data_IF_672118968100
#
_entry.id   IF_672118968100
#
_cell.length_a   1.000
_cell.length_b   1.000
_cell.length_c   1.000
_cell.angle_alpha   90.00
_cell.angle_beta   90.00
_cell.angle_gamma   90.00
#
_symmetry.space_group_name_H-M   'P 1'
#
loop_
_entity.id
_entity.type
_entity.pdbx_description
1 polymer ?
#
# COMPACT_ATOMS: atom_id res chain seq x y z
N UNK A 1 27.94 22.52 8.14
CA UNK A 1 26.60 21.67 7.64
C UNK A 1 25.60 21.85 8.62
N UNK A 2 24.70 22.41 9.47
CA UNK A 2 24.02 21.84 10.43
C UNK A 2 22.77 21.15 9.72
N UNK A 3 23.12 19.57 10.19
CA UNK A 3 21.72 18.73 9.63
C UNK A 3 20.60 19.46 10.21
N UNK A 4 19.62 19.39 9.80
CA UNK A 4 18.18 20.18 10.32
C UNK A 4 17.61 18.93 10.36
N UNK A 5 16.89 18.64 12.35
CA UNK A 5 16.81 17.48 12.59
C UNK A 5 15.24 16.81 12.21
N UNK A 6 14.36 18.08 11.51
CA UNK A 6 13.05 17.82 10.99
C UNK A 6 13.11 17.45 9.58
N UNK A 7 14.40 17.71 8.87
CA UNK A 7 14.85 16.53 8.07
C UNK A 7 14.94 15.11 7.99
N UNK A 8 15.51 14.82 9.10
CA UNK A 8 16.23 13.63 9.17
C UNK A 8 15.04 12.93 9.73
N UNK A 9 14.09 13.01 10.95
CA UNK A 9 12.79 12.54 11.46
C UNK A 9 11.68 12.25 9.72
N UNK A 10 11.50 13.64 8.67
CA UNK A 10 11.29 13.37 7.58
C UNK A 10 11.83 11.97 6.41
N UNK A 11 12.91 11.84 6.67
CA UNK A 11 13.96 11.10 5.93
C UNK A 11 13.29 9.68 6.54
N UNK A 12 13.59 9.59 7.79
CA UNK A 12 13.18 8.02 8.49
C UNK A 12 11.71 7.46 7.95
N UNK A 13 10.81 8.59 8.22
CA UNK A 13 9.11 8.26 7.94
C UNK A 13 9.44 7.75 6.36
N UNK A 14 10.12 8.52 5.41
CA UNK A 14 9.96 8.09 3.88
C UNK A 14 10.24 6.76 3.78
N UNK A 15 11.69 6.32 4.68
CA UNK A 15 12.99 5.35 4.86
C UNK A 15 11.34 3.70 5.15
N UNK A 16 10.77 4.22 6.26
CA UNK A 16 9.82 3.42 6.54
C UNK A 16 8.55 3.61 5.73
N UNK A 17 7.99 4.18 4.69
CA UNK A 17 6.59 4.28 3.93
C UNK A 17 7.66 3.19 2.99
N UNK A 18 8.90 3.35 2.29
CA UNK A 18 9.50 2.59 1.13
C UNK A 18 9.85 1.28 1.46
N UNK A 19 10.00 1.27 3.22
CA UNK A 19 10.44 -0.57 2.95
C UNK A 19 8.89 -0.93 3.58
N UNK A 20 7.84 -0.74 3.56
CA UNK A 20 6.57 -1.29 3.11
C UNK A 20 6.94 -2.19 1.79
N UNK A 21 7.44 -1.12 0.87
CA UNK A 21 6.78 -1.62 -1.08
C UNK A 21 8.22 -2.31 -0.92
N UNK A 22 8.15 -3.96 -0.41
CA UNK A 22 9.35 -4.95 -0.88
C UNK A 22 9.08 -5.69 -2.27
N UNK A 23 10.82 -5.55 -3.08
CA UNK A 23 10.54 -5.97 -4.64
C UNK A 23 9.80 -7.48 -4.69
N UNK A 24 10.34 -8.29 -3.71
CA UNK A 24 9.33 -9.13 -3.77
C UNK A 24 7.97 -9.08 -3.98
N UNK A 25 7.23 -9.04 -2.75
CA UNK A 25 5.99 -8.68 -3.20
C UNK A 25 5.57 -7.94 -4.34
N UNK A 26 5.93 -6.78 -4.97
CA UNK A 26 5.93 -5.80 -6.07
C UNK A 26 6.13 -7.05 -7.28
N UNK A 27 6.98 -7.87 -7.44
CA UNK A 27 7.18 -8.41 -8.27
C UNK A 27 6.04 -9.80 -8.52
N UNK A 28 5.90 -10.60 -7.16
CA UNK A 28 4.73 -11.40 -6.90
C UNK A 28 3.23 -10.68 -7.17
N UNK A 29 3.15 -9.59 -7.30
CA UNK A 29 1.60 -9.36 -7.70
C UNK A 29 1.86 -8.45 -8.78
N UNK A 30 2.58 -8.28 -9.57
CA UNK A 30 2.77 -8.03 -11.01
C UNK A 30 2.61 -9.49 -11.52
N UNK A 31 3.25 -10.71 -11.34
CA UNK A 31 2.97 -11.98 -11.97
C UNK A 31 1.45 -12.46 -11.90
N UNK A 32 0.83 -12.29 -10.72
CA UNK A 32 -0.27 -12.63 -10.03
C UNK A 32 -1.66 -11.94 -11.20
N UNK A 33 -1.52 -10.47 -11.18
CA UNK A 33 -2.14 -9.60 -12.21
C UNK A 33 -2.37 -9.62 -13.53
N UNK A 34 -1.13 -10.68 -13.64
CA UNK A 34 -0.64 -10.55 -15.43
C UNK A 34 -0.12 -9.70 -15.91
N UNK A 35 -0.11 -8.41 -15.23
CA UNK A 35 0.83 -7.04 -15.65
C UNK A 35 2.32 -7.59 -16.62
N UNK A 36 3.30 -8.42 -15.69
CA UNK A 36 4.62 -8.65 -16.14
C UNK A 36 4.36 -10.61 -16.65
N UNK A 37 4.57 -10.63 -18.13
CA UNK A 37 4.64 -11.89 -18.25
C UNK A 37 5.79 -12.36 -18.27
N UNK A 38 6.26 -13.77 -19.13
CA UNK A 38 7.52 -13.85 -19.21
C UNK A 38 8.50 -13.24 -20.04
N UNK A 39 8.50 -12.51 -21.24
CA UNK A 39 8.72 -11.70 -22.10
C UNK A 39 8.58 -10.30 -21.73
N UNK A 40 7.91 -9.93 -21.04
CA UNK A 40 7.65 -8.69 -20.91
C UNK A 40 9.26 -7.26 -20.69
N UNK A 41 8.99 -6.65 -21.49
CA UNK A 41 10.25 -5.74 -21.32
C UNK A 41 10.41 -5.19 -20.12
N UNK A 42 9.20 -4.36 -19.96
CA UNK A 42 8.70 -3.89 -18.69
C UNK A 42 8.54 -4.75 -17.39
N UNK A 43 9.24 -4.74 -16.62
CA UNK A 43 8.65 -5.16 -15.51
C UNK A 43 7.67 -4.10 -14.38
N UNK A 44 7.24 -5.11 -13.16
CA UNK A 44 6.20 -4.50 -12.43
C UNK A 44 7.20 -3.30 -11.51
N UNK A 45 8.35 -4.04 -11.12
CA UNK A 45 9.08 -3.29 -9.88
C UNK A 45 9.62 -1.61 -10.67
N UNK A 46 9.92 -1.65 -11.56
CA UNK A 46 10.41 -0.43 -12.70
C UNK A 46 8.74 0.22 -12.92
N UNK A 47 8.14 -0.23 -13.25
CA UNK A 47 6.41 0.21 -13.50
C UNK A 47 6.24 1.17 -12.12
N UNK A 48 6.06 0.02 -10.96
CA UNK A 48 5.57 0.68 -9.42
C UNK A 48 6.44 1.48 -9.18
N UNK A 49 7.63 1.93 -9.40
CA UNK A 49 8.83 2.93 -8.65
C UNK A 49 8.52 4.11 -9.59
N UNK A 50 8.48 4.52 -11.21
CA UNK A 50 8.04 4.98 -12.00
C UNK A 50 6.48 5.85 -11.64
N UNK A 51 5.35 5.13 -11.33
CA UNK A 51 4.27 5.89 -10.98
C UNK A 51 4.28 6.41 -10.03
N UNK A 52 4.72 5.57 -8.81
CA UNK A 52 4.73 6.34 -7.24
C UNK A 52 5.31 7.01 -6.90
N UNK A 53 6.82 6.88 -7.39
CA UNK A 53 8.11 7.98 -6.82
C UNK A 53 7.94 9.22 -8.23
N UNK A 54 7.87 8.18 -8.89
CA UNK A 54 8.43 9.40 -10.42
C UNK A 54 7.29 10.46 -10.66
N UNK A 55 6.40 9.97 -11.40
CA UNK A 55 5.28 11.02 -11.56
C UNK A 55 4.31 11.52 -11.00
N UNK A 56 4.51 11.04 -9.95
CA UNK A 56 3.58 11.96 -8.37
C UNK A 56 3.59 12.89 -8.52
N UNK A 57 5.30 13.39 -8.41
CA UNK A 57 5.48 14.98 -8.59
C UNK A 57 5.33 15.83 -9.65
N UNK A 58 4.23 15.25 -10.96
CA UNK A 58 3.97 16.16 -12.43
C UNK A 58 2.57 15.81 -12.06
N UNK A 59 2.03 17.50 -12.10
CA UNK A 59 0.48 17.37 -12.38
C UNK A 59 0.24 17.05 -13.55
N UNK A 60 0.31 16.72 -14.96
CA UNK A 60 -0.09 16.29 -15.79
C UNK A 60 0.80 15.25 -16.20
N UNK A 61 1.50 13.86 -16.29
CA UNK A 61 2.80 13.57 -16.83
C UNK A 61 2.24 12.79 -17.70
N UNK A 62 3.09 13.48 -18.90
CA UNK A 62 2.87 12.70 -20.18
C UNK A 62 3.10 11.19 -20.42
N UNK A 63 2.83 10.43 -21.32
CA UNK A 63 3.60 9.27 -22.03
C UNK A 63 5.20 9.50 -22.20
N UNK A 64 5.79 9.91 -22.85
CA UNK A 64 7.28 10.40 -22.33
C UNK A 64 7.76 10.36 -21.14
N UNK A 65 7.48 11.24 -20.64
CA UNK A 65 7.33 11.40 -19.09
C UNK A 65 7.25 10.54 -18.05
N UNK A 66 6.93 9.35 -18.21
CA UNK A 66 6.78 8.41 -17.91
C UNK A 66 7.61 7.54 -18.32
N UNK A 67 8.18 6.94 -19.62
CA UNK A 67 8.84 6.32 -20.26
C UNK A 67 10.44 6.64 -19.83
N UNK A 68 10.64 8.14 -19.65
CA UNK A 68 12.11 8.45 -19.12
C UNK A 68 12.29 8.12 -17.97
N UNK A 69 11.14 8.49 -16.88
CA UNK A 69 11.52 7.79 -15.58
C UNK A 69 11.24 6.56 -15.74
N UNK A 70 11.10 5.32 -16.51
CA UNK A 70 11.11 3.97 -16.67
C UNK A 70 12.68 3.57 -16.57
N UNK A 71 13.03 4.50 -17.40
CA UNK A 71 14.88 4.28 -18.43
C UNK A 71 15.87 5.03 -17.28
N UNK A 72 15.60 5.72 -16.46
CA UNK A 72 16.18 6.07 -15.15
C UNK A 72 16.32 5.71 -14.61
N UNK A 73 14.93 4.47 -13.91
CA UNK A 73 15.06 3.80 -13.10
C UNK A 73 15.79 2.22 -13.37
N UNK A 74 15.73 1.92 -14.84
CA UNK A 74 16.93 1.01 -15.53
C UNK A 74 17.23 1.15 -16.84
N UNK A 75 18.33 1.75 -16.62
CA UNK A 75 19.07 2.18 -17.87
C UNK A 75 19.30 1.58 -19.17
N UNK A 76 18.97 -0.06 -18.89
CA UNK A 76 18.86 -0.68 -20.08
C UNK A 76 17.75 -1.20 -20.51
N UNK A 77 16.77 -0.17 -20.06
CA UNK A 77 15.56 -0.36 -20.79
C UNK A 77 15.53 0.40 -21.78
N UNK A 78 14.76 0.34 -22.79
CA UNK A 78 14.29 1.20 -23.42
C UNK A 78 12.61 0.64 -23.78
N UNK A 79 11.77 1.87 -23.58
CA UNK A 79 10.43 1.52 -23.45
C UNK A 79 9.80 3.11 -24.30
N UNK A 80 8.97 2.53 -25.71
CA UNK A 80 8.23 3.71 -26.15
C UNK A 80 7.35 4.17 -25.29
N UNK A 81 6.74 5.49 -25.94
CA UNK A 81 5.30 5.81 -25.25
C UNK A 81 3.71 4.50 -25.75
N UNK A 82 3.81 4.13 -26.69
CA UNK A 82 3.30 3.23 -27.02
C UNK A 82 3.21 2.03 -26.36
N UNK A 83 4.71 1.62 -25.36
CA UNK A 83 4.54 0.63 -24.54
C UNK A 83 4.00 0.72 -23.39
N UNK A 84 4.34 2.04 -22.97
CA UNK A 84 3.26 2.27 -21.67
C UNK A 84 2.06 2.33 -22.20
N UNK A 85 1.34 3.00 -22.83
CA UNK A 85 0.05 3.35 -23.17
C UNK A 85 -0.63 2.01 -23.48
N UNK A 86 0.04 0.95 -23.84
CA UNK A 86 -0.53 -0.49 -24.22
C UNK A 86 -0.57 -1.29 -22.30
N UNK A 87 0.33 -0.72 -21.12
CA UNK A 87 0.61 -1.19 -20.21
C UNK A 87 -0.31 -0.65 -18.94
N UNK A 88 -1.18 0.56 -19.82
CA UNK A 88 -2.10 1.57 -18.49
C UNK A 88 -3.28 1.01 -18.03
N UNK A 89 -3.69 0.18 -18.84
CA UNK A 89 -4.93 -0.52 -18.54
C UNK A 89 -4.52 -2.24 -17.20
N UNK A 90 -3.52 -2.57 -17.87
CA UNK A 90 -2.96 -3.90 -16.69
C UNK A 90 -2.09 -3.41 -15.54
N UNK A 91 -1.67 -2.25 -15.65
CA UNK A 91 -0.81 -1.59 -14.69
C UNK A 91 -1.76 -0.45 -13.46
N UNK A 92 -3.32 -0.18 -14.08
CA UNK A 92 -3.64 0.52 -13.04
C UNK A 92 -4.55 -0.56 -12.13
N UNK A 93 -4.61 -1.85 -12.36
CA UNK A 93 -5.11 -3.11 -11.84
C UNK A 93 -4.06 -3.70 -11.37
N UNK A 94 -2.99 -4.01 -11.66
CA UNK A 94 -1.87 -4.34 -10.91
C UNK A 94 -1.08 -3.19 -9.60
N UNK A 95 -1.19 -1.80 -10.36
CA UNK A 95 -1.47 -1.07 -8.72
C UNK A 95 -2.35 -0.51 -7.75
N UNK A 96 -3.63 -0.46 -8.10
CA UNK A 96 -4.98 -0.64 -6.79
C UNK A 96 -4.54 -2.49 -6.23
N UNK A 97 -4.17 -3.12 -6.97
CA UNK A 97 -4.07 -4.67 -6.31
C UNK A 97 -2.95 -4.72 -4.76
N UNK A 98 -1.82 -3.60 -5.42
CA UNK A 98 -0.48 -3.76 -4.40
C UNK A 98 -0.53 -2.69 -3.75
N UNK A 99 -1.83 -1.91 -3.62
CA UNK A 99 -1.44 -0.80 -3.03
C UNK A 99 -2.92 -1.31 -2.11
N UNK A 100 -3.87 -2.19 -2.56
CA UNK A 100 -5.09 -2.60 -1.47
C UNK A 100 -4.45 -3.60 -0.27
N UNK A 101 -3.23 -4.57 -1.00
CA UNK A 101 -2.39 -6.01 -0.45
C UNK A 101 -1.96 -5.03 1.15
N UNK A 102 -0.88 -3.73 0.43
CA UNK A 102 -0.32 -3.57 1.92
C UNK A 102 -1.43 -2.32 2.38
N UNK A 103 -2.04 -1.83 2.22
CA UNK A 103 -2.73 -1.21 3.18
C UNK A 103 -3.45 -2.37 3.95
N UNK A 104 -4.03 -2.95 3.80
CA UNK A 104 -4.50 -4.57 4.08
C UNK A 104 -3.69 -5.08 5.28
N UNK A 105 -2.73 -5.33 4.92
CA UNK A 105 -1.39 -5.96 5.12
C UNK A 105 -1.24 -4.77 6.90
N UNK A 106 -1.04 -3.63 6.64
CA UNK A 106 -0.83 -2.64 7.72
C UNK A 106 -1.79 -2.56 8.22
N UNK A 107 -3.47 -2.42 8.15
CA UNK A 107 -4.30 -2.01 8.85
C UNK A 107 -4.55 -3.36 9.70
N UNK A 108 -3.89 -4.90 9.54
CA UNK A 108 -4.32 -5.95 10.26
C UNK A 108 -3.18 -5.79 11.07
N UNK A 109 -1.71 -5.79 10.75
CA UNK A 109 -0.43 -5.36 11.72
C UNK A 109 -0.96 -3.62 12.57
N UNK A 110 -1.62 -3.28 12.64
CA UNK A 110 -2.23 -2.14 13.61
C UNK A 110 -3.31 -2.56 14.34
N UNK A 111 -4.19 -3.03 13.99
CA UNK A 111 -4.82 -4.12 14.63
C UNK A 111 -4.75 -5.01 15.96
N UNK A 112 -3.56 -5.84 15.31
CA UNK A 112 -3.04 -6.71 16.15
C UNK A 112 -1.99 -6.40 17.01
N UNK A 113 -1.31 -5.30 16.74
CA UNK A 113 -0.48 -4.30 17.62
C UNK A 113 -1.18 -4.03 18.61
N UNK A 114 -2.81 -2.96 18.45
CA UNK A 114 -3.52 -2.71 19.12
C UNK A 114 -4.07 -3.29 19.96
N UNK A 115 -3.65 -5.03 20.21
CA UNK A 115 -4.16 -5.82 21.54
C UNK A 115 -3.68 -5.61 22.34
N UNK A 116 -4.34 -3.79 22.69
CA UNK A 116 -5.42 -3.75 23.89
C UNK A 116 -4.92 -4.25 24.90
N UNK A 117 -3.72 -3.77 25.81
CA UNK A 117 -2.87 -3.39 26.65
C UNK A 117 -4.22 -3.22 28.26
N UNK A 118 -5.07 -2.75 27.58
CA UNK A 118 -6.15 -2.49 28.77
C UNK A 118 -6.94 -3.35 28.98
N UNK A 119 -6.92 -4.70 27.87
CA UNK A 119 -7.69 -5.97 28.19
C UNK A 119 -6.97 -6.96 29.04
N UNK A 120 -6.02 -6.37 28.76
CA UNK A 120 -5.20 -7.88 29.78
C UNK A 120 -5.07 -6.82 31.31
N UNK A 121 -5.56 -5.90 31.57
CA UNK A 121 -5.74 -5.72 32.85
C UNK A 121 -7.55 -6.30 33.36
N UNK A 122 -8.28 -7.01 32.60
CA UNK A 122 -9.10 -7.37 32.98
C UNK A 122 -9.26 -8.67 32.71
N UNK A 123 -9.23 -9.94 33.46
CA UNK A 123 -9.45 -11.17 33.44
C UNK A 123 -11.12 -11.69 32.68
N UNK A 124 -11.58 -10.77 33.03
CA UNK A 124 -13.00 -11.46 31.98
C UNK A 124 -13.71 -9.76 31.39
N UNK A 125 -14.41 -9.35 30.42
CA UNK A 125 -14.96 -8.42 29.47
C UNK A 125 -16.38 -8.94 30.08
N UNK A 126 -17.08 -8.77 30.59
CA UNK A 126 -18.82 -8.55 30.81
C UNK A 126 -19.39 -7.73 29.82
N UNK A 127 -19.88 -8.24 28.50
CA UNK A 127 -20.67 -7.21 27.71
C UNK A 127 -22.05 -7.62 27.82
N UNK A 128 -22.44 -6.63 29.07
CA UNK A 128 -24.10 -7.00 29.27
C UNK A 128 -25.12 -5.98 28.17
N UNK A 129 -25.25 -6.76 27.00
CA UNK A 129 -26.62 -6.77 25.80
C UNK A 129 -27.22 -6.19 26.56
N UNK A 130 -28.37 -5.59 26.33
CA UNK A 130 -29.52 -4.74 26.77
C UNK A 130 -30.49 -5.71 27.06
N UNK A 131 -30.59 -6.47 27.58
CA UNK A 131 -31.65 -7.31 27.58
C UNK A 131 -32.67 -7.07 28.82
N UNK A 132 -33.59 -6.67 28.33
CA UNK A 132 -34.36 -6.31 29.12
C UNK A 132 -36.16 -7.62 29.78
N UNK A 133 -35.27 -7.49 30.99
CA UNK A 133 -36.33 -8.87 31.22
C UNK A 133 -37.69 -7.75 32.07
N UNK A 134 -38.67 -7.92 31.49
CA UNK A 134 -40.22 -8.06 31.98
C UNK A 134 -40.36 -8.19 33.09
N UNK A 135 -40.30 -7.73 34.47
CA UNK A 135 -40.79 -8.39 35.59
C UNK A 135 -42.66 -8.45 34.99
N UNK A 136 -43.27 -9.48 35.84
CA UNK A 136 -44.65 -9.86 35.67
C UNK A 136 -44.98 -8.98 36.61
N UNK A 137 -46.59 -8.41 35.79
CA UNK A 137 -47.41 -7.68 36.77
C UNK A 137 -47.73 -8.35 37.94
N UNK A 138 -47.74 -9.55 38.18
CA UNK A 138 -47.97 -10.13 39.87
C UNK A 138 -47.22 -9.86 40.79
N UNK A 139 -46.03 -8.87 40.44
CA UNK A 139 -45.24 -8.82 41.49
C UNK A 139 -44.95 -7.30 42.24
N UNK A 140 -46.00 -6.42 41.32
CA UNK A 140 -46.75 -4.98 41.84
C UNK A 140 -47.03 -5.22 43.09
N UNK A 141 -46.52 -4.42 44.78
CA UNK A 141 -47.20 -4.18 45.62
C UNK A 141 -48.57 -3.40 45.05
#
# INVERSE_FOLDING_TARGET
>A
MKINLNSLSSMDKIKKIINLFSKRLITKTAVTTGFTQRNSKLDGFTFFKAFTFGVYSLENPSLRNIANFCEDINPNLKVSRQAIENKLKAGSNFLKTILTNIIEDEIIKSIKHNHIEIFKAFNDIKICDSSLIKLNDSLRD
#
